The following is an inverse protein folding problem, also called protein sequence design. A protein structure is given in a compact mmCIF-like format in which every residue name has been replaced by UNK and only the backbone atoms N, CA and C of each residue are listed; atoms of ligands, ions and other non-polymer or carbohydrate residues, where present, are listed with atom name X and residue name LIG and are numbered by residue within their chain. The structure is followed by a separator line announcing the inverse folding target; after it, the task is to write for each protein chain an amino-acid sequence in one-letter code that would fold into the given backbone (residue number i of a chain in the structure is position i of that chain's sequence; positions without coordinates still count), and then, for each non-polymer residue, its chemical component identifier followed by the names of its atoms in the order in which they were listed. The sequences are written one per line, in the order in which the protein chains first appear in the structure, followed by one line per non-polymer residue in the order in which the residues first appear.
data_IF_027042515002
#
_entry.id   IF_027042515002
#
_cell.length_a   1.000
_cell.length_b   1.000
_cell.length_c   1.000
_cell.angle_alpha   90.00
_cell.angle_beta   90.00
_cell.angle_gamma   90.00
#
_symmetry.space_group_name_H-M   'P 1'
#
loop_
_entity.id
_entity.type
_entity.pdbx_description
1 polymer ?
#
# COMPACT_ATOMS: atom_id res chain seq x y z
N UNK A 1 27.09 5.88 -11.05
CA UNK A 1 26.66 5.70 -9.73
C UNK A 1 27.34 6.27 -8.30
N UNK A 2 27.97 6.93 -8.22
CA UNK A 2 28.83 7.87 -6.82
C UNK A 2 27.55 9.17 -6.68
N UNK A 3 27.54 9.55 -8.01
CA UNK A 3 26.54 10.84 -8.05
C UNK A 3 24.85 11.08 -8.00
N UNK A 4 24.78 9.68 -8.43
CA UNK A 4 23.32 9.07 -8.19
C UNK A 4 23.51 9.23 -6.50
N UNK A 5 24.51 8.50 -5.79
CA UNK A 5 24.24 8.31 -3.92
C UNK A 5 24.26 9.40 -3.62
N UNK A 6 25.29 10.68 -4.15
CA UNK A 6 25.62 11.74 -3.41
C UNK A 6 23.80 12.45 -3.10
N UNK A 7 23.30 12.18 -4.54
CA UNK A 7 22.14 13.14 -4.68
C UNK A 7 21.06 12.90 -3.99
N UNK A 8 20.93 11.15 -3.61
CA UNK A 8 20.20 10.77 -2.52
C UNK A 8 20.60 11.33 -0.95
N UNK A 9 22.16 10.87 -0.62
CA UNK A 9 22.23 11.42 0.86
C UNK A 9 21.67 13.43 0.76
N UNK A 10 22.03 13.84 -0.11
CA UNK A 10 21.62 15.14 -0.25
C UNK A 10 20.30 15.16 0.25
N UNK A 11 19.21 14.36 -0.35
CA UNK A 11 17.98 14.29 -0.28
C UNK A 11 17.19 14.05 1.10
N UNK A 12 17.96 12.84 1.60
CA UNK A 12 17.72 12.61 2.86
C UNK A 12 17.95 13.15 4.38
N UNK A 13 19.23 14.29 3.65
CA UNK A 13 19.58 15.28 5.05
C UNK A 13 18.54 16.90 4.55
N UNK A 14 17.90 16.95 3.44
CA UNK A 14 17.32 18.29 3.18
C UNK A 14 15.87 18.42 3.87
N UNK A 15 15.23 17.69 4.64
CA UNK A 15 14.04 17.57 5.36
C UNK A 15 12.75 18.13 4.53
N UNK A 16 12.78 18.29 3.09
CA UNK A 16 12.05 18.44 2.10
C UNK A 16 11.82 17.31 1.32
N UNK A 17 10.25 17.57 0.62
CA UNK A 17 10.31 16.21 -0.65
C UNK A 17 11.61 17.06 -1.56
N UNK A 18 12.02 15.64 -2.35
CA UNK A 18 13.15 15.85 -3.45
C UNK A 18 12.63 14.85 -4.60
N UNK A 19 13.15 15.87 -5.58
CA UNK A 19 12.98 14.92 -6.94
C UNK A 19 14.49 14.38 -7.36
N UNK A 20 14.47 13.67 -8.14
CA UNK A 20 16.04 13.03 -8.48
C UNK A 20 15.60 12.93 -9.68
N UNK A 21 16.26 13.78 -10.83
CA UNK A 21 16.20 12.77 -12.28
C UNK A 21 17.21 12.44 -12.28
N UNK A 22 17.45 10.95 -13.03
CA UNK A 22 18.43 10.56 -13.24
C UNK A 22 18.27 9.91 -14.63
N UNK A 23 19.40 11.08 -15.81
CA UNK A 23 19.13 10.20 -17.71
C UNK A 23 20.33 9.45 -17.50
N UNK A 24 19.67 8.36 -18.61
CA UNK A 24 19.89 6.80 -18.89
C UNK A 24 19.71 6.72 -20.16
N UNK A 25 20.75 5.80 -20.69
CA UNK A 25 20.90 5.46 -21.88
C UNK A 25 20.31 3.60 -21.67
N UNK A 26 18.98 3.77 -22.93
CA UNK A 26 18.96 2.33 -22.97
C UNK A 26 19.80 1.38 -23.69
N UNK A 27 19.90 -0.08 -22.82
CA UNK A 27 20.98 -0.67 -23.60
C UNK A 27 22.17 -0.47 -23.33
N UNK A 28 22.54 0.34 -22.08
CA UNK A 28 24.14 1.20 -21.85
C UNK A 28 24.93 -0.04 -21.54
N UNK A 29 26.03 0.21 -22.41
CA UNK A 29 27.29 -1.12 -22.68
C UNK A 29 27.34 -1.48 -23.89
N UNK A 30 25.53 -1.99 -24.29
CA UNK A 30 25.70 -2.21 -25.76
C UNK A 30 26.46 -1.87 -27.02
N UNK A 31 27.20 -2.12 -27.33
CA UNK A 31 28.32 -1.47 -28.76
C UNK A 31 27.80 -0.88 -30.18
N UNK A 32 26.62 -2.20 -30.52
CA UNK A 32 26.11 -1.72 -31.49
C UNK A 32 24.31 -1.48 -31.09
N UNK A 33 23.60 -1.48 -30.11
CA UNK A 33 22.26 -1.51 -29.84
C UNK A 33 21.96 -0.57 -28.70
N UNK A 34 22.87 0.19 -27.83
CA UNK A 34 22.42 1.21 -26.92
C UNK A 34 22.14 2.36 -27.78
N UNK A 35 20.78 3.11 -26.84
CA UNK A 35 20.36 4.09 -27.29
C UNK A 35 19.26 3.88 -28.13
N UNK A 36 19.13 2.53 -28.48
CA UNK A 36 17.90 2.24 -30.04
C UNK A 36 16.82 1.08 -28.98
N UNK A 37 15.32 1.02 -30.15
CA UNK A 37 14.30 -0.16 -29.49
C UNK A 37 15.07 -1.12 -29.63
N UNK A 38 15.81 -1.35 -30.41
CA UNK A 38 16.47 -2.74 -30.66
C UNK A 38 16.59 -3.90 -29.22
N UNK A 39 16.68 -3.07 -27.93
CA UNK A 39 17.10 -3.59 -26.87
C UNK A 39 15.97 -3.28 -25.88
N UNK A 40 14.95 -2.83 -26.36
CA UNK A 40 13.24 -2.63 -25.58
C UNK A 40 12.61 -3.70 -25.67
N UNK A 41 12.75 -4.81 -24.80
CA UNK A 41 11.91 -6.34 -25.01
C UNK A 41 12.17 -6.95 -25.56
N UNK A 42 13.30 -7.03 -26.52
CA UNK A 42 14.38 -7.90 -27.09
C UNK A 42 15.69 -8.29 -26.54
N UNK A 43 15.87 -9.77 -26.71
CA UNK A 43 17.23 -10.04 -25.99
C UNK A 43 18.61 -9.95 -27.13
N UNK A 44 19.49 -9.51 -26.37
CA UNK A 44 20.85 -8.79 -27.32
C UNK A 44 21.18 -10.03 -28.31
N UNK A 45 20.92 -10.94 -28.20
CA UNK A 45 21.36 -12.32 -29.19
C UNK A 45 22.87 -12.54 -28.44
N UNK A 46 23.67 -13.60 -28.75
CA UNK A 46 24.63 -13.97 -28.51
C UNK A 46 25.91 -13.56 -28.69
N UNK A 47 26.20 -12.97 -29.70
CA UNK A 47 26.98 -11.94 -30.50
C UNK A 47 27.45 -10.29 -29.66
N UNK A 48 25.90 -9.95 -29.65
CA UNK A 48 25.91 -8.27 -28.59
C UNK A 48 26.32 -8.73 -27.52
N UNK A 49 25.79 -10.18 -26.48
CA UNK A 49 26.09 -9.88 -25.40
C UNK A 49 27.17 -10.23 -24.93
N UNK A 50 28.27 -11.27 -26.10
CA UNK A 50 29.72 -11.18 -26.09
C UNK A 50 30.50 -9.55 -25.70
N UNK A 51 29.87 -8.78 -26.67
CA UNK A 51 30.26 -7.58 -26.98
C UNK A 51 30.32 -6.82 -25.83
N UNK A 52 29.03 -6.66 -25.14
CA UNK A 52 28.73 -6.15 -24.25
C UNK A 52 29.19 -6.01 -23.05
N UNK A 53 29.32 -7.38 -22.64
CA UNK A 53 30.41 -8.03 -21.46
C UNK A 53 31.88 -7.84 -21.70
N UNK A 54 32.62 -7.34 -22.65
CA UNK A 54 33.55 -7.08 -23.11
C UNK A 54 33.85 -5.40 -22.48
N UNK A 55 32.85 -4.88 -23.23
CA UNK A 55 32.73 -3.52 -23.18
C UNK A 55 32.18 -2.99 -21.63
N UNK A 56 31.81 -4.18 -20.84
CA UNK A 56 31.36 -3.28 -19.24
C UNK A 56 32.37 -4.50 -18.88
N UNK A 57 33.62 -5.00 -19.16
CA UNK A 57 34.79 -5.59 -18.07
C UNK A 57 34.44 -6.60 -17.80
N UNK A 58 33.28 -6.98 -17.66
CA UNK A 58 32.70 -8.79 -17.94
C UNK A 58 33.45 -9.58 -17.87
N UNK A 59 34.24 -10.14 -17.24
CA UNK A 59 35.12 -11.21 -17.91
C UNK A 59 34.96 -12.89 -17.45
N UNK A 60 33.86 -12.85 -16.27
CA UNK A 60 33.54 -14.07 -16.23
C UNK A 60 32.85 -14.79 -16.97
N UNK A 61 32.26 -16.21 -16.74
CA UNK A 61 31.50 -16.89 -17.52
C UNK A 61 29.94 -16.90 -17.39
N UNK A 62 29.15 -17.18 -18.15
CA UNK A 62 27.58 -16.61 -17.92
C UNK A 62 26.83 -17.32 -16.89
N UNK A 63 26.62 -16.67 -15.92
CA UNK A 63 25.97 -17.38 -15.01
C UNK A 63 27.21 -17.52 -13.42
N UNK A 64 28.12 -17.18 -13.74
CA UNK A 64 29.13 -16.87 -13.00
C UNK A 64 29.08 -15.27 -12.04
N UNK A 65 29.44 -15.55 -11.15
CA UNK A 65 29.11 -14.46 -10.02
C UNK A 65 30.33 -14.15 -9.39
N UNK A 66 30.94 -13.15 -9.38
CA UNK A 66 32.48 -12.96 -8.05
C UNK A 66 32.22 -13.30 -6.79
N UNK A 67 32.94 -14.03 -6.15
CA UNK A 67 32.66 -14.03 -4.26
C UNK A 67 32.91 -12.58 -4.01
N UNK A 68 33.20 -11.63 -4.12
CA UNK A 68 33.29 -10.26 -3.90
C UNK A 68 31.77 -9.34 -3.54
N UNK A 69 31.22 -9.72 -4.87
CA UNK A 69 29.71 -9.40 -4.51
C UNK A 69 29.05 -10.28 -4.06
N UNK A 70 29.34 -11.81 -4.41
CA UNK A 70 28.41 -12.33 -2.61
C UNK A 70 28.81 -12.11 -1.51
N UNK A 71 29.99 -11.73 -1.11
CA UNK A 71 30.54 -11.16 0.14
C UNK A 71 30.18 -9.79 0.68
N UNK A 72 29.45 -9.24 -0.50
CA UNK A 72 28.96 -7.60 -0.71
C UNK A 72 27.23 -7.32 0.11
N UNK A 73 26.82 -8.49 -0.56
CA UNK A 73 25.22 -8.66 -0.65
C UNK A 73 25.38 -9.42 0.41
N UNK A 74 26.79 -10.04 1.05
CA UNK A 74 25.85 -10.86 2.77
C UNK A 74 25.92 -9.86 3.52
N UNK A 75 26.93 -8.55 3.76
CA UNK A 75 27.45 -7.98 4.93
C UNK A 75 26.48 -6.94 4.42
N UNK A 76 26.05 -6.13 3.17
CA UNK A 76 25.01 -5.24 3.56
C UNK A 76 23.47 -5.58 3.14
N UNK A 77 23.07 -6.47 2.76
CA UNK A 77 21.94 -7.17 2.97
C UNK A 77 21.33 -8.18 3.33
N UNK A 78 21.98 -9.09 3.55
CA UNK A 78 21.54 -10.42 4.14
C UNK A 78 22.08 -10.37 5.69
N UNK A 79 22.87 -9.99 6.21
CA UNK A 79 23.37 -10.04 7.48
C UNK A 79 22.40 -8.29 8.35
N UNK A 80 22.94 -7.69 7.35
CA UNK A 80 21.71 -6.50 7.85
C UNK A 80 20.24 -6.90 8.30
N UNK A 81 19.89 -7.49 6.93
CA UNK A 81 18.17 -7.86 7.13
C UNK A 81 18.08 -8.94 7.71
N UNK A 82 18.69 -10.02 8.48
CA UNK A 82 18.81 -10.66 9.49
C UNK A 82 19.16 -10.03 10.38
N UNK A 83 19.47 -9.20 11.62
CA UNK A 83 20.01 -8.38 12.53
C UNK A 83 18.37 -7.61 12.49
N UNK A 84 17.82 -7.27 12.14
CA UNK A 84 16.53 -6.17 11.68
C UNK A 84 15.64 -7.26 12.18
N UNK A 85 15.38 -8.21 11.56
CA UNK A 85 14.44 -9.28 11.36
C UNK A 85 14.19 -9.70 13.08
N UNK A 86 15.28 -10.12 13.57
CA UNK A 86 15.90 -10.86 14.83
C UNK A 86 15.66 -9.80 16.10
N UNK A 87 15.84 -8.64 15.92
CA UNK A 87 15.38 -7.35 16.61
C UNK A 87 14.19 -7.20 16.36
N UNK A 88 13.41 -7.45 15.57
CA UNK A 88 11.61 -7.20 15.17
C UNK A 88 11.01 -8.84 15.99
N UNK A 89 12.21 -9.64 15.88
CA UNK A 89 11.31 -10.72 16.61
C UNK A 89 11.17 -11.05 18.19
N UNK A 90 12.23 -10.09 18.81
CA UNK A 90 12.62 -9.92 20.11
C UNK A 90 11.61 -9.01 20.54
N UNK A 91 11.42 -8.27 19.92
CA UNK A 91 10.07 -6.81 19.89
C UNK A 91 8.66 -7.48 20.33
N UNK A 92 8.33 -8.10 19.02
CA UNK A 92 7.04 -8.98 19.26
C UNK A 92 6.97 -9.87 20.09
N UNK A 93 8.12 -10.87 20.70
CA UNK A 93 7.43 -11.30 21.49
C UNK A 93 8.08 -10.69 23.15
N UNK A 94 8.98 -9.63 23.17
CA UNK A 94 7.99 -9.03 24.24
C UNK A 94 7.38 -8.30 24.54
N UNK A 95 6.48 -7.65 23.68
CA UNK A 95 4.91 -6.88 23.35
C UNK A 95 3.69 -7.81 23.42
N UNK A 96 4.16 -9.41 23.03
CA UNK A 96 3.22 -10.28 23.58
C UNK A 96 3.32 -10.15 24.97
N UNK A 97 4.33 -10.60 25.53
CA UNK A 97 4.63 -10.40 27.14
C UNK A 97 3.57 -9.68 27.50
N UNK A 98 4.29 -8.19 27.59
CA UNK A 98 3.43 -7.09 28.07
C UNK A 98 2.05 -6.74 28.17
N UNK A 99 1.76 -7.43 26.69
CA UNK A 99 0.40 -6.48 26.04
C UNK A 99 -0.18 -8.16 25.07
N UNK A 100 -0.62 -8.60 26.37
CA UNK A 100 -1.29 -9.70 25.55
C UNK A 100 -2.65 -10.29 24.42
N UNK A 101 -3.25 -9.43 24.51
CA UNK A 101 -5.00 -9.05 24.15
C UNK A 101 -3.94 -8.25 22.91
N UNK A 102 -3.81 -7.01 22.86
CA UNK A 102 -3.09 -5.77 22.26
C UNK A 102 -2.43 -6.50 20.78
N UNK A 103 -1.50 -7.81 21.53
CA UNK A 103 -0.50 -8.48 20.54
C UNK A 103 -1.27 -9.51 19.94
N UNK A 104 -2.41 -9.82 20.24
CA UNK A 104 -3.41 -10.69 19.81
C UNK A 104 -4.34 -10.29 18.32
N UNK A 105 -4.64 -8.78 19.02
CA UNK A 105 -4.93 -7.36 18.04
C UNK A 105 -4.40 -7.73 16.36
N UNK A 106 -3.35 -7.25 16.61
CA UNK A 106 -1.53 -6.90 15.92
C UNK A 106 -2.04 -8.35 15.25
N UNK A 107 -1.77 -9.45 15.69
CA UNK A 107 -1.87 -10.68 14.61
C UNK A 107 -2.26 -10.83 13.85
N UNK A 108 -3.99 -11.07 14.46
CA UNK A 108 -5.16 -10.77 13.51
C UNK A 108 -5.18 -10.03 12.48
N UNK A 109 -4.60 -8.62 12.79
CA UNK A 109 -4.66 -7.84 11.52
C UNK A 109 -3.68 -8.32 10.75
N UNK A 110 -2.44 -8.48 10.94
CA UNK A 110 -1.06 -9.14 10.28
C UNK A 110 -1.35 -10.42 9.11
N UNK A 111 -2.16 -10.99 9.63
CA UNK A 111 -3.26 -12.32 8.99
C UNK A 111 -4.62 -11.71 8.05
N UNK A 112 -4.43 -10.23 8.24
CA UNK A 112 -5.75 -10.25 7.36
C UNK A 112 -6.95 -10.39 7.75
N UNK A 113 -7.12 -10.95 8.84
CA UNK A 113 -8.20 -11.21 10.04
C UNK A 113 -8.51 -10.13 10.33
N UNK A 114 -10.02 -10.05 10.81
CA UNK A 114 -10.11 -8.50 11.68
C UNK A 114 -10.17 -9.37 12.96
N UNK A 115 -9.96 -8.43 14.09
CA UNK A 115 -9.83 -8.78 15.48
C UNK A 115 -11.00 -9.21 16.25
N UNK A 116 -12.05 -8.75 15.62
CA UNK A 116 -12.97 -8.62 16.36
C UNK A 116 -14.42 -8.84 14.87
N UNK A 117 -15.32 -10.09 15.33
CA UNK A 117 -16.46 -9.82 14.21
C UNK A 117 -17.49 -9.86 14.33
N UNK A 118 -18.09 -8.60 13.55
CA UNK A 118 -19.26 -7.79 13.62
C UNK A 118 -20.51 -9.38 13.06
N UNK A 119 -21.31 -9.17 13.59
CA UNK A 119 -22.18 -10.12 13.38
C UNK A 119 -23.54 -9.40 12.88
N UNK A 120 -24.89 -10.38 12.75
CA UNK A 120 -26.33 -9.30 12.92
C UNK A 120 -26.79 -9.42 14.19
N UNK A 121 -26.05 -9.80 14.81
CA UNK A 121 -26.68 -9.64 16.42
C UNK A 121 -26.55 -8.39 16.96
N UNK A 122 -25.33 -7.84 16.36
CA UNK A 122 -24.37 -6.05 16.93
C UNK A 122 -25.33 -4.81 16.30
N UNK A 123 -26.46 -5.16 15.63
CA UNK A 123 -27.63 -4.61 14.91
C UNK A 123 -28.54 -4.43 15.29
N UNK A 124 -29.31 -3.02 15.90
CA UNK A 124 -30.61 -3.10 16.48
C UNK A 124 -31.33 -3.53 15.45
N UNK A 125 -32.14 -4.79 16.09
CA UNK A 125 -33.56 -4.40 15.78
C UNK A 125 -34.62 -3.46 15.20
N UNK A 126 -34.95 -3.97 14.31
CA UNK A 126 -35.88 -2.64 13.69
C UNK A 126 -37.15 -3.44 13.80
N UNK A 127 -38.08 -2.05 14.25
CA UNK A 127 -39.52 -2.50 14.37
C UNK A 127 -40.37 -2.44 12.86
N UNK A 128 -41.19 -3.18 12.64
CA UNK A 128 -42.20 -3.11 11.55
C UNK A 128 -42.84 -1.58 11.40
N UNK A 129 -42.55 -1.05 10.12
CA UNK A 129 -42.94 0.49 9.58
C UNK A 129 -41.70 1.13 9.99
N UNK A 130 -40.61 1.06 10.57
CA UNK A 130 -39.29 1.41 10.30
C UNK A 130 -39.33 2.44 9.07
N UNK A 131 -38.89 3.57 9.06
CA UNK A 131 -38.99 4.23 7.79
C UNK A 131 -38.06 5.50 8.25
N UNK A 132 -36.56 5.76 7.41
CA UNK A 132 -36.06 6.35 7.28
C UNK A 132 -35.26 6.72 6.08
N UNK A 133 -34.17 8.00 5.69
CA UNK A 133 -33.51 8.52 4.97
C UNK A 133 -32.46 6.87 4.97
N UNK A 134 -32.08 6.65 3.53
CA UNK A 134 -31.02 5.51 3.31
C UNK A 134 -29.87 5.62 4.11
N UNK A 135 -29.59 6.99 3.81
CA UNK A 135 -28.26 7.80 4.63
C UNK A 135 -28.48 7.46 5.92
N UNK A 136 -29.49 7.37 6.31
CA UNK A 136 -28.97 7.84 7.99
C UNK A 136 -29.12 6.13 8.52
N UNK A 137 -29.72 5.20 7.48
CA UNK A 137 -29.40 4.30 7.87
C UNK A 137 -28.02 3.55 8.14
N UNK A 138 -27.63 3.77 6.75
CA UNK A 138 -26.48 3.83 6.33
C UNK A 138 -24.91 3.99 7.84
N UNK A 139 -25.38 5.78 7.82
CA UNK A 139 -24.85 5.95 9.84
C UNK A 139 -24.58 5.21 10.91
N UNK A 140 -26.14 5.01 10.97
CA UNK A 140 -26.26 3.76 11.96
C UNK A 140 -25.76 2.62 12.18
N UNK A 141 -25.42 2.04 10.86
CA UNK A 141 -24.58 0.69 10.59
C UNK A 141 -22.96 1.33 10.82
N UNK A 142 -22.72 2.14 10.15
CA UNK A 142 -21.31 2.14 9.92
C UNK A 142 -20.88 2.63 11.46
N UNK A 143 -21.62 3.45 12.45
CA UNK A 143 -21.59 3.57 13.70
C UNK A 143 -21.09 2.15 14.79
N UNK A 144 -22.03 1.06 14.16
CA UNK A 144 -22.25 0.03 15.00
C UNK A 144 -20.64 -0.66 14.66
N UNK A 145 -20.23 -0.74 13.20
CA UNK A 145 -18.96 -1.51 12.72
C UNK A 145 -17.91 -0.50 13.64
N UNK A 146 -17.76 0.62 13.34
CA UNK A 146 -16.95 1.40 13.75
C UNK A 146 -16.89 1.04 15.37
N UNK A 147 -17.78 1.11 16.05
CA UNK A 147 -17.92 0.92 17.41
C UNK A 147 -16.94 -0.73 18.02
N UNK A 148 -17.10 -1.30 17.02
CA UNK A 148 -16.61 -2.66 17.06
C UNK A 148 -15.25 -2.81 16.61
N UNK A 149 -15.24 -2.26 15.52
CA UNK A 149 -13.53 -2.26 14.37
C UNK A 149 -12.39 -1.17 14.85
N UNK A 150 -11.57 -1.58 15.55
CA UNK A 150 -10.80 0.35 16.10
C UNK A 150 -9.74 -0.45 14.39
N UNK A 151 -10.09 -0.97 13.51
CA UNK A 151 -9.52 -0.39 12.36
C UNK A 151 -10.01 -0.04 11.13
N UNK A 152 -11.33 0.11 11.55
CA UNK A 152 -12.25 0.45 10.49
C UNK A 152 -12.33 2.32 10.32
N UNK A 153 -11.81 2.93 9.42
CA UNK A 153 -11.79 4.12 9.34
C UNK A 153 -12.41 4.73 7.75
N UNK A 154 -12.55 5.66 7.58
CA UNK A 154 -12.84 6.27 6.49
C UNK A 154 -13.33 8.03 6.01
N UNK A 155 -14.01 7.77 5.13
CA UNK A 155 -15.20 9.40 5.18
C UNK A 155 -15.52 9.47 4.08
N UNK A 156 -15.54 11.11 3.13
CA UNK A 156 -16.06 11.80 2.50
C UNK A 156 -15.48 12.59 2.09
N UNK A 157 -15.76 12.82 0.29
CA UNK A 157 -15.23 13.63 -0.39
C UNK A 157 -16.24 15.00 -0.55
N UNK A 158 -15.66 15.46 0.88
CA UNK A 158 -16.23 16.93 1.57
C UNK A 158 -18.05 17.21 1.51
N UNK A 159 -18.66 16.04 2.25
CA UNK A 159 -20.02 15.48 1.88
C UNK A 159 -20.09 14.43 3.62
N UNK A 160 -19.58 14.42 4.39
CA UNK A 160 -19.63 13.36 5.30
C UNK A 160 -20.98 14.25 6.17
N UNK A 161 -20.78 15.29 6.29
CA UNK A 161 -22.70 15.81 7.13
C UNK A 161 -23.88 15.61 6.61
N UNK A 162 -23.68 15.43 4.66
CA UNK A 162 -25.03 15.47 4.32
C UNK A 162 -25.46 13.94 3.58
N UNK A 163 -23.90 13.25 3.27
CA UNK A 163 -24.35 11.67 3.19
C UNK A 163 -24.41 10.77 4.47
N UNK A 164 -23.83 11.47 5.35
CA UNK A 164 -23.61 10.73 6.71
C UNK A 164 -22.64 9.79 7.07
N UNK A 165 -21.77 9.58 6.40
CA UNK A 165 -20.42 8.96 6.43
C UNK A 165 -19.55 9.89 7.93
N UNK A 166 -20.29 9.66 9.00
CA UNK A 166 -19.08 9.73 9.88
C UNK A 166 -19.26 9.20 10.95
N UNK A 167 -17.98 8.52 11.82
CA UNK A 167 -17.89 7.94 13.03
C UNK A 167 -18.19 8.96 14.34
N UNK A 168 -19.39 9.37 14.61
CA UNK A 168 -19.51 10.01 16.07
C UNK A 168 -19.11 10.25 16.61
N UNK A 169 -18.33 9.09 17.44
CA UNK A 169 -17.27 8.70 18.79
C UNK A 169 -15.75 8.98 18.51
N UNK A 170 -15.83 9.60 17.29
CA UNK A 170 -14.50 9.64 16.80
C UNK A 170 -13.87 11.06 15.98
N UNK A 171 -13.14 11.57 16.27
CA UNK A 171 -12.51 12.95 15.71
C UNK A 171 -11.90 13.12 14.07
N UNK A 172 -11.60 14.27 13.60
CA UNK A 172 -11.02 14.23 12.26
C UNK A 172 -9.82 13.71 12.56
N UNK A 173 -9.31 12.97 11.66
CA UNK A 173 -8.07 12.79 11.15
C UNK A 173 -6.81 13.69 10.83
N UNK A 174 -6.07 14.55 11.31
CA UNK A 174 -5.15 15.32 11.15
C UNK A 174 -4.05 15.61 11.64
N UNK A 175 -3.09 16.44 11.36
CA UNK A 175 -1.36 16.32 11.96
C UNK A 175 -1.23 16.09 13.60
N UNK A 176 -2.35 16.66 13.72
CA UNK A 176 -2.67 16.51 15.59
C UNK A 176 -3.02 15.17 16.37
N UNK A 177 -4.19 14.88 15.65
CA UNK A 177 -5.05 13.87 15.67
C UNK A 177 -5.01 12.55 14.89
N UNK A 178 -3.64 12.15 14.74
CA UNK A 178 -3.36 11.01 13.57
C UNK A 178 -4.12 9.75 13.60
N UNK A 179 -4.79 9.60 15.50
CA UNK A 179 -5.30 8.14 15.56
C UNK A 179 -7.09 7.83 15.45
N UNK A 180 -7.20 9.33 15.03
CA UNK A 180 -8.80 9.48 14.36
C UNK A 180 -8.88 9.25 13.68
N UNK A 181 -10.61 8.82 13.23
CA UNK A 181 -10.49 7.62 12.27
C UNK A 181 -11.85 8.59 11.05
N UNK A 182 -12.00 9.45 11.06
CA UNK A 182 -12.58 10.52 10.41
C UNK A 182 -11.88 11.07 9.04
N UNK A 183 -11.92 11.10 7.76
CA UNK A 183 -11.03 11.31 6.63
C UNK A 183 -11.48 12.45 5.99
N UNK A 184 -10.71 14.01 5.98
CA UNK A 184 -12.13 14.51 5.06
C UNK A 184 -10.81 14.72 3.60
N UNK A 185 -11.34 14.09 2.68
CA UNK A 185 -10.67 13.93 1.58
C UNK A 185 -11.02 15.22 0.27
N UNK A 186 -11.40 16.35 1.25
CA UNK A 186 -11.84 17.34 0.28
C UNK A 186 -12.83 16.88 -0.98
N UNK A 187 -12.94 18.38 -1.98
CA UNK A 187 -13.90 17.68 -3.53
C UNK A 187 -12.73 17.01 -4.23
N UNK A 188 -12.57 15.78 -3.85
CA UNK A 188 -12.06 14.72 -4.58
C UNK A 188 -12.22 13.50 -4.54
N UNK A 189 -13.07 13.19 -5.26
CA UNK A 189 -14.06 12.04 -5.44
C UNK A 189 -12.92 10.57 -6.03
N UNK A 190 -11.85 10.83 -7.17
CA UNK A 190 -11.10 10.00 -7.82
C UNK A 190 -10.01 10.05 -6.85
N UNK A 191 -9.27 11.01 -6.24
CA UNK A 191 -8.32 10.82 -4.99
C UNK A 191 -8.79 9.96 -3.97
N UNK A 192 -9.97 10.07 -3.28
CA UNK A 192 -11.07 9.03 -1.93
C UNK A 192 -10.99 8.27 -3.15
N UNK A 193 -10.81 7.66 -4.11
CA UNK A 193 -11.10 6.18 -4.53
C UNK A 193 -9.66 5.87 -4.64
N UNK A 194 -8.52 6.39 -5.41
CA UNK A 194 -7.27 6.08 -5.07
C UNK A 194 -6.57 5.87 -3.91
N UNK A 195 -6.61 6.71 -2.84
CA UNK A 195 -6.21 6.83 -1.75
C UNK A 195 -6.64 5.15 -1.01
N UNK A 196 -8.16 5.17 -0.96
CA UNK A 196 -8.61 3.91 -0.31
C UNK A 196 -8.15 2.57 -1.22
N UNK A 197 -7.99 2.26 -2.26
CA UNK A 197 -7.38 1.56 -2.74
C UNK A 197 -5.80 1.23 -2.33
N UNK A 198 -5.30 2.33 -2.32
CA UNK A 198 -3.63 1.98 -1.27
C UNK A 198 -3.79 1.52 -0.12
N UNK A 199 -4.75 2.06 0.91
CA UNK A 199 -5.04 1.96 1.92
C UNK A 199 -5.52 0.55 2.10
N UNK A 200 -6.57 -0.06 1.26
CA UNK A 200 -6.74 -1.59 0.64
C UNK A 200 -5.72 -2.67 0.61
N UNK A 201 -5.11 -2.12 -0.24
CA UNK A 201 -4.30 -2.71 -0.55
C UNK A 201 -2.85 -3.28 0.24
N UNK A 202 -2.47 -2.10 0.84
CA UNK A 202 -1.44 -2.35 2.18
C UNK A 202 -1.90 -3.29 3.09
N UNK A 203 -3.77 -3.39 3.47
CA UNK A 203 -3.72 -4.31 4.46
C UNK A 203 -4.10 -3.79 5.52
N UNK A 204 -4.51 -4.42 6.72
CA UNK A 204 -4.49 -4.12 8.47
C UNK A 204 -5.82 -3.28 8.33
N UNK A 205 -6.28 -2.66 7.43
CA UNK A 205 -7.52 -1.56 7.65
C UNK A 205 -8.45 -1.76 7.06
N UNK A 206 -9.73 -1.70 7.56
CA UNK A 206 -10.94 -1.81 6.86
C UNK A 206 -11.43 -0.18 6.69
N UNK A 207 -12.03 -0.19 5.18
CA UNK A 207 -11.79 1.33 4.74
C UNK A 207 -12.75 1.36 4.49
N UNK A 208 -13.79 3.09 4.36
CA UNK A 208 -14.61 3.24 3.70
C UNK A 208 -14.68 4.43 3.05
N UNK A 209 -15.65 4.61 2.22
CA UNK A 209 -15.79 6.35 1.39
C UNK A 209 -17.00 6.06 1.03
N UNK A 210 -17.68 7.85 1.16
CA UNK A 210 -18.72 7.92 0.44
C UNK A 210 -19.08 9.29 -0.23
N UNK A 211 -19.49 9.11 -0.89
CA UNK A 211 -19.82 10.55 -1.69
C UNK A 211 -21.84 9.67 -2.39
N UNK A 212 -22.31 10.95 -3.06
CA UNK A 212 -23.76 11.34 -3.30
C UNK A 212 -23.32 10.24 -4.89
N UNK A 213 -24.76 9.68 -5.23
CA UNK A 213 -24.57 8.39 -6.47
C UNK A 213 -24.37 9.59 -7.80
N UNK A 214 -24.80 10.67 -7.82
CA UNK A 214 -24.61 11.74 -8.78
C UNK A 214 -22.93 11.33 -8.85
N UNK A 215 -22.01 11.45 -7.90
CA UNK A 215 -20.60 11.64 -8.39
C UNK A 215 -19.91 10.49 -8.76
N UNK A 216 -20.96 8.96 -8.81
CA UNK A 216 -20.20 7.67 -8.75
C UNK A 216 -19.50 8.18 -10.01
N UNK A 217 -19.44 8.30 -11.34
CA UNK A 217 -18.32 8.83 -11.89
C UNK A 217 -16.98 9.23 -11.95
N UNK A 218 -16.82 10.15 -11.07
CA UNK A 218 -15.83 11.06 -10.42
C UNK A 218 -14.97 9.68 -9.69
N UNK A 219 -15.80 8.77 -9.22
CA UNK A 219 -14.97 7.43 -8.49
C UNK A 219 -14.36 6.34 -9.22
N UNK A 220 -14.38 6.67 -10.14
CA UNK A 220 -13.83 5.58 -11.77
C UNK A 220 -12.68 4.74 -11.07
N UNK A 221 -11.53 5.01 -9.94
CA UNK A 221 -10.40 4.65 -9.50
C UNK A 221 -10.85 3.16 -8.76
N UNK A 222 -11.94 3.05 -8.28
CA UNK A 222 -12.77 1.85 -7.73
C UNK A 222 -13.29 1.10 -8.91
N UNK A 223 -13.45 1.32 -10.15
CA UNK A 223 -13.58 -0.07 -10.63
C UNK A 223 -12.49 -0.58 -11.26
N UNK A 224 -11.35 -0.44 -11.30
CA UNK A 224 -10.03 -1.09 -11.32
C UNK A 224 -9.61 -1.54 -10.05
N UNK A 225 -10.55 -1.06 -8.88
CA UNK A 225 -10.23 -2.25 -7.92
C UNK A 225 -11.02 -3.58 -8.10
N UNK A 226 -12.54 -3.36 -8.94
CA UNK A 226 -13.47 -4.33 -8.41
C UNK A 226 -12.65 -5.12 -9.90
N UNK A 227 -11.89 -4.64 -10.76
CA UNK A 227 -11.28 -5.19 -11.74
C UNK A 227 -9.90 -6.39 -11.51
N UNK A 228 -9.11 -5.78 -10.19
CA UNK A 228 -8.66 -6.46 -9.50
C UNK A 228 -8.90 -7.84 -8.84
N UNK A 229 -10.07 -7.42 -7.52
CA UNK A 229 -10.96 -8.44 -7.15
C UNK A 229 -11.54 -9.30 -7.89
N UNK A 230 -11.97 -9.09 -9.15
CA UNK A 230 -12.18 -10.28 -10.20
C UNK A 230 -11.01 -10.80 -10.86
N UNK A 231 -9.86 -10.36 -10.55
CA UNK A 231 -8.50 -11.32 -10.74
C UNK A 231 -8.24 -11.90 -10.11
N UNK A 232 -8.54 -11.87 -8.13
CA UNK A 232 -8.51 -12.48 -6.97
C UNK A 232 -9.89 -13.92 -7.40
N UNK A 233 -10.86 -13.32 -8.04
CA UNK A 233 -11.80 -14.08 -8.13
C UNK A 233 -11.24 -15.17 -9.43
N UNK A 234 -10.57 -14.88 -10.10
CA UNK A 234 -10.14 -15.77 -11.48
C UNK A 234 -9.44 -17.04 -10.87
N UNK A 235 -9.80 -17.57 -9.60
CA UNK A 235 -10.18 -18.86 -9.63
C UNK A 235 -11.31 -19.47 -10.80
N UNK A 236 -11.12 -20.70 -11.24
CA UNK A 236 -11.51 -20.84 -12.53
C UNK A 236 -12.74 -21.25 -13.24
N UNK A 237 -13.45 -20.02 -12.66
CA UNK A 237 -14.89 -19.41 -13.93
C UNK A 237 -15.04 -18.74 -14.46
N UNK A 238 -13.29 -18.04 -15.17
CA UNK A 238 -13.29 -16.92 -16.47
C UNK A 238 -12.09 -17.76 -16.82
#
# INVERSE_FOLDING_TARGET
MEAIHAAIETAKASGKPSLIEVKTVIGYGSPNKQGTNAVHGAPLGADETAATRQALGWDYEPFEIPAEVYADFKENVADRGASAYQSWTKLVTDYKEAYPELAAEVEAIIDGRDPVKVTPADFPALENGFSQATRNSSQDALNVVAAKLPTFLGGSADLAHSNMTYIKTDGLQDDANRLNRNIQFGVREFAMGTILNGMALHGGLRIYGGTFFVFSDLCRSEERRVGKECRSRWSPYH
#
